data_IF_916027102165
#
_entry.id   IF_916027102165
#
_cell.length_a   1.000
_cell.length_b   1.000
_cell.length_c   1.000
_cell.angle_alpha   90.00
_cell.angle_beta   90.00
_cell.angle_gamma   90.00
#
_symmetry.space_group_name_H-M   'P 1'
#
loop_
_entity.id
_entity.type
_entity.pdbx_description
1 polymer ?
#
# COMPACT_ATOMS: atom_id res chain seq x y z
N UNK A 1 -82.31 36.35 11.22
CA UNK A 1 -82.31 36.66 12.44
C UNK A 1 -80.71 35.97 12.68
N UNK A 2 -79.79 37.45 12.14
CA UNK A 2 -78.92 37.98 12.98
C UNK A 2 -78.24 37.03 14.51
N UNK A 3 -76.78 36.77 14.03
CA UNK A 3 -75.76 37.37 14.86
C UNK A 3 -74.27 37.19 14.43
N UNK A 4 -73.46 38.34 14.15
CA UNK A 4 -72.15 37.69 13.73
C UNK A 4 -71.39 37.60 15.21
N UNK A 5 -70.17 37.33 15.48
CA UNK A 5 -69.24 37.73 15.40
C UNK A 5 -67.74 36.82 15.85
N UNK A 6 -66.55 36.29 15.27
CA UNK A 6 -65.63 36.65 15.67
C UNK A 6 -64.33 36.17 14.61
N UNK A 7 -63.53 37.25 14.39
CA UNK A 7 -62.27 36.61 13.70
C UNK A 7 -60.97 36.02 14.03
N UNK A 8 -60.34 35.20 13.44
CA UNK A 8 -58.95 34.72 13.79
C UNK A 8 -57.76 35.31 12.50
N UNK A 9 -57.28 35.94 11.64
CA UNK A 9 -56.11 35.42 10.65
C UNK A 9 -55.00 34.79 11.28
N UNK A 10 -54.57 33.69 11.30
CA UNK A 10 -53.17 33.47 10.91
C UNK A 10 -52.15 33.10 9.89
N UNK A 11 -51.80 34.08 9.49
CA UNK A 11 -50.74 34.20 8.25
C UNK A 11 -49.94 33.12 8.70
N UNK A 12 -49.45 31.84 7.99
CA UNK A 12 -48.58 31.06 8.17
C UNK A 12 -47.17 31.87 6.75
N UNK A 13 -46.51 32.38 7.38
CA UNK A 13 -45.19 32.76 7.01
C UNK A 13 -44.36 31.42 6.34
N UNK A 14 -44.40 31.88 5.31
CA UNK A 14 -43.15 31.07 4.32
C UNK A 14 -41.66 30.90 5.00
N UNK A 15 -41.27 30.27 5.78
CA UNK A 15 -39.97 29.74 6.29
C UNK A 15 -39.27 29.21 5.16
N UNK A 16 -38.75 30.20 4.52
CA UNK A 16 -37.92 29.24 3.33
C UNK A 16 -36.93 28.95 4.33
N UNK A 17 -36.90 27.73 5.22
CA UNK A 17 -35.73 26.73 5.50
C UNK A 17 -34.88 26.46 4.13
N UNK A 18 -33.88 27.54 4.15
CA UNK A 18 -33.08 27.21 3.50
C UNK A 18 -32.04 25.62 3.92
N UNK A 19 -32.03 24.33 3.49
CA UNK A 19 -31.27 23.21 3.53
C UNK A 19 -29.86 23.50 4.20
N UNK A 20 -29.10 24.05 5.16
CA UNK A 20 -28.35 23.62 5.50
C UNK A 20 -28.21 22.36 5.41
N UNK A 21 -27.35 22.12 4.30
CA UNK A 21 -26.77 20.52 3.84
C UNK A 21 -25.85 20.55 4.79
N UNK A 22 -25.53 19.70 5.66
CA UNK A 22 -24.52 19.34 6.36
C UNK A 22 -23.33 19.57 5.39
N UNK A 23 -22.49 19.97 5.92
CA UNK A 23 -21.16 19.51 5.53
C UNK A 23 -20.51 18.21 5.78
N UNK A 24 -20.15 18.05 4.36
CA UNK A 24 -19.90 17.20 3.59
C UNK A 24 -19.46 16.03 4.71
N UNK A 25 -19.23 15.13 5.60
CA UNK A 25 -18.48 14.05 6.42
C UNK A 25 -17.31 13.61 5.74
N UNK A 26 -16.26 14.14 6.15
CA UNK A 26 -15.03 13.14 5.74
C UNK A 26 -15.30 12.03 5.02
N UNK A 27 -14.37 11.57 4.40
CA UNK A 27 -14.92 10.54 3.75
C UNK A 27 -13.45 9.19 4.38
N UNK A 28 -13.98 7.97 5.13
CA UNK A 28 -13.63 7.32 5.42
C UNK A 28 -13.73 6.07 4.96
N UNK A 29 -12.47 5.12 4.45
CA UNK A 29 -12.47 4.11 3.77
C UNK A 29 -11.34 3.07 4.11
N UNK A 30 -11.42 1.74 4.38
CA UNK A 30 -10.67 1.15 4.90
C UNK A 30 -9.64 0.31 4.02
N UNK A 31 -8.62 0.25 3.84
CA UNK A 31 -7.57 -0.23 3.27
C UNK A 31 -6.57 -1.19 3.81
N UNK A 32 -6.81 -2.59 3.72
CA UNK A 32 -5.60 -3.00 4.30
C UNK A 32 -5.76 -2.75 5.92
N UNK A 33 -4.49 -2.54 6.28
CA UNK A 33 -4.23 -2.38 7.94
C UNK A 33 -4.28 -0.58 8.31
N UNK A 34 -5.03 -0.09 7.22
CA UNK A 34 -5.12 1.34 7.29
C UNK A 34 -6.65 1.73 7.42
N UNK A 35 -7.10 2.74 8.25
CA UNK A 35 -8.49 3.34 7.76
C UNK A 35 -7.95 5.02 7.12
N UNK A 36 -8.46 5.38 6.08
CA UNK A 36 -8.14 6.38 5.52
C UNK A 36 -8.95 6.89 5.33
N UNK A 37 -8.40 8.72 6.01
CA UNK A 37 -9.46 10.33 6.02
C UNK A 37 -9.20 10.42 4.85
N UNK A 38 -9.98 10.97 4.10
CA UNK A 38 -9.93 11.78 2.79
C UNK A 38 -11.07 13.19 3.32
N UNK A 39 -10.14 13.97 3.11
CA UNK A 39 -10.81 15.81 3.53
C UNK A 39 -11.23 16.16 2.10
N UNK A 40 -12.54 16.95 2.11
CA UNK A 40 -12.74 17.38 1.23
C UNK A 40 -12.95 18.62 0.91
N UNK A 41 -12.43 19.42 -0.22
CA UNK A 41 -12.23 20.88 0.03
C UNK A 41 -12.79 22.14 0.67
N UNK A 42 -11.82 22.37 2.00
CA UNK A 42 -12.32 23.28 3.02
C UNK A 42 -12.26 22.76 4.02
N UNK A 43 -12.22 21.18 4.07
CA UNK A 43 -12.66 20.84 5.51
C UNK A 43 -10.47 20.97 6.18
N UNK A 44 -10.68 21.21 7.12
CA UNK A 44 -9.72 21.32 8.08
C UNK A 44 -8.89 19.64 8.98
N UNK A 45 -8.23 19.59 9.05
CA UNK A 45 -7.44 18.77 10.30
C UNK A 45 -6.02 19.90 10.70
N UNK A 46 -5.96 20.03 11.89
CA UNK A 46 -5.10 20.88 12.90
C UNK A 46 -4.83 22.00 12.21
N UNK A 47 -4.10 22.56 11.67
CA UNK A 47 -3.84 23.72 10.77
C UNK A 47 -3.47 23.84 9.32
N UNK A 48 -4.20 22.99 9.06
CA UNK A 48 -4.47 22.39 7.66
C UNK A 48 -5.50 22.59 7.09
N UNK A 49 -5.57 23.28 5.60
CA UNK A 49 -7.12 23.36 5.33
C UNK A 49 -6.85 22.33 3.65
N UNK A 50 -7.51 21.33 3.59
CA UNK A 50 -8.19 20.96 2.34
C UNK A 50 -8.19 21.23 1.28
N UNK A 51 -7.20 21.48 0.06
CA UNK A 51 -6.91 22.36 -0.97
C UNK A 51 -8.14 22.10 -2.31
N UNK A 52 -8.42 20.67 -2.29
CA UNK A 52 -9.18 20.00 -3.22
C UNK A 52 -9.99 18.80 -2.62
N UNK A 53 -11.20 18.48 -3.49
CA UNK A 53 -12.02 17.23 -2.99
C UNK A 53 -10.97 15.83 -3.67
N UNK A 54 -11.14 14.76 -3.29
CA UNK A 54 -10.55 13.71 -3.92
C UNK A 54 -11.43 13.16 -4.95
N UNK A 55 -10.74 12.69 -6.13
CA UNK A 55 -11.31 12.06 -6.99
C UNK A 55 -11.59 10.35 -6.82
N UNK A 56 -12.42 9.94 -7.13
CA UNK A 56 -12.56 7.97 -6.49
C UNK A 56 -11.02 7.69 -7.46
N UNK A 57 -10.93 7.84 -8.61
CA UNK A 57 -9.56 7.75 -9.12
C UNK A 57 -8.08 7.86 -8.20
N UNK A 58 -8.02 8.79 -8.00
CA UNK A 58 -6.81 9.51 -6.91
C UNK A 58 -7.08 8.31 -5.60
N UNK A 59 -8.26 8.22 -4.71
CA UNK A 59 -8.91 7.19 -3.73
C UNK A 59 -8.20 5.56 -4.04
N UNK A 60 -8.01 5.25 -5.46
CA UNK A 60 -8.29 3.80 -5.99
C UNK A 60 -6.30 4.07 -6.02
N UNK A 61 -5.87 4.88 -6.32
CA UNK A 61 -4.39 5.45 -6.32
C UNK A 61 -3.83 4.88 -4.82
N UNK A 62 -4.37 5.61 -3.94
CA UNK A 62 -4.08 5.25 -2.32
C UNK A 62 -4.42 3.86 -1.61
N UNK A 63 -5.65 3.39 -2.17
CA UNK A 63 -5.85 1.70 -1.85
C UNK A 63 -4.48 1.11 -2.61
N UNK A 64 -4.03 1.52 -4.22
CA UNK A 64 -3.01 0.74 -4.33
C UNK A 64 -1.84 0.61 -3.33
N UNK A 65 -0.76 1.95 -3.44
CA UNK A 65 -0.23 2.44 -3.09
C UNK A 65 0.14 1.55 -0.72
N UNK A 66 -1.27 1.65 -0.42
CA UNK A 66 -1.31 0.86 0.65
C UNK A 66 -0.78 -0.57 0.31
N UNK A 67 -1.54 -1.23 -0.90
CA UNK A 67 -1.19 -2.87 -0.83
C UNK A 67 0.47 -2.81 -1.53
N UNK A 68 0.43 -1.90 -1.58
CA UNK A 68 1.98 -2.39 -2.35
C UNK A 68 2.85 -2.84 -0.67
N UNK A 69 2.72 -2.18 0.14
CA UNK A 69 3.11 -2.27 1.79
C UNK A 69 2.60 -3.39 1.93
N UNK A 70 1.45 -3.88 2.34
CA UNK A 70 0.66 -4.55 2.61
C UNK A 70 0.78 -5.95 1.98
N UNK A 71 1.14 -6.19 1.00
CA UNK A 71 1.32 -7.50 -0.08
C UNK A 71 2.75 -7.77 0.58
N UNK A 72 3.82 -7.03 0.94
CA UNK A 72 4.87 -7.67 1.33
C UNK A 72 5.36 -7.58 2.93
N UNK A 73 4.15 -7.48 3.66
CA UNK A 73 4.36 -7.24 4.99
C UNK A 73 3.25 -8.50 5.73
N UNK A 74 3.71 -9.50 6.44
CA UNK A 74 3.49 -10.57 7.20
C UNK A 74 2.53 -10.45 8.99
N UNK A 75 3.25 -9.22 9.47
CA UNK A 75 2.87 -8.81 9.95
C UNK A 75 1.11 -8.31 10.56
N UNK A 76 0.74 -8.69 11.75
CA UNK A 76 -0.91 -8.06 11.83
C UNK A 76 -0.62 -7.19 12.50
N UNK A 77 -1.55 -5.88 12.23
CA UNK A 77 -1.78 -4.56 13.10
C UNK A 77 -2.76 -4.86 14.02
N UNK A 78 -2.14 -4.29 15.49
CA UNK A 78 -3.02 -4.49 16.49
C UNK A 78 -4.08 -3.63 16.45
N UNK A 79 -4.45 -2.93 15.42
CA UNK A 79 -5.93 -2.40 15.42
C UNK A 79 -5.65 -1.67 14.36
N UNK A 80 -6.46 -1.14 13.71
CA UNK A 80 -6.82 -0.07 12.29
C UNK A 80 -5.96 0.95 12.52
N UNK A 81 -4.89 1.09 11.68
CA UNK A 81 -3.61 2.49 11.51
C UNK A 81 -5.27 3.51 11.08
N UNK A 82 -5.08 5.08 11.49
CA UNK A 82 -5.59 5.79 11.10
C UNK A 82 -4.55 6.97 10.64
N UNK A 83 -4.80 6.75 9.22
CA UNK A 83 -4.50 7.75 8.21
C UNK A 83 -4.94 8.90 7.95
N UNK A 84 -4.75 10.00 7.97
CA UNK A 84 -5.35 11.13 7.13
C UNK A 84 -4.50 12.04 6.22
N UNK A 85 -5.06 12.21 4.93
CA UNK A 85 -4.66 12.55 3.79
C UNK A 85 -5.15 13.75 3.39
N UNK A 86 -4.50 15.17 2.96
CA UNK A 86 -5.12 16.23 2.53
C UNK A 86 -4.04 16.63 1.49
N UNK A 87 -4.98 17.28 0.44
CA UNK A 87 -3.91 18.41 -0.40
C UNK A 87 -3.56 19.53 -0.10
N UNK A 88 -2.59 19.93 -0.10
CA UNK A 88 -2.05 20.89 0.47
C UNK A 88 -1.09 22.15 -0.64
N UNK A 89 -0.97 23.23 -0.23
CA UNK A 89 0.12 23.73 -1.05
C UNK A 89 1.46 24.24 -0.29
N UNK A 90 2.34 23.32 -1.02
CA UNK A 90 3.59 23.16 -0.59
C UNK A 90 4.77 23.88 -0.92
N UNK A 91 5.86 23.81 0.19
CA UNK A 91 7.28 24.59 -0.46
C UNK A 91 7.66 23.94 -1.92
N UNK A 92 8.08 25.05 -2.48
CA UNK A 92 8.60 24.24 -3.82
C UNK A 92 9.43 23.51 -4.25
N UNK A 93 9.34 22.47 -4.74
CA UNK A 93 10.04 20.92 -4.55
C UNK A 93 9.55 20.10 -3.44
N UNK A 94 8.59 20.13 -3.09
CA UNK A 94 8.05 19.04 -2.25
C UNK A 94 6.72 18.65 -3.25
N UNK A 95 6.78 17.34 -3.41
CA UNK A 95 5.40 16.58 -3.42
C UNK A 95 4.48 16.12 -2.84
N UNK A 96 5.30 15.40 -1.35
CA UNK A 96 4.54 15.41 -0.48
C UNK A 96 5.39 15.16 1.19
N UNK A 97 4.62 15.47 1.88
CA UNK A 97 5.48 15.03 3.26
C UNK A 97 4.24 14.56 4.45
N UNK A 98 4.94 13.17 4.29
CA UNK A 98 4.53 12.49 5.84
C UNK A 98 4.88 12.87 6.96
N UNK A 99 3.85 12.52 8.43
CA UNK A 99 4.01 12.33 9.01
C UNK A 99 3.35 12.09 10.35
N UNK A 100 4.10 11.14 11.69
CA UNK A 100 2.95 10.43 12.03
C UNK A 100 3.23 11.13 13.79
N UNK A 101 2.10 10.53 14.70
CA UNK A 101 2.69 10.44 16.07
C UNK A 101 3.58 9.89 15.95
N UNK A 102 4.54 10.01 17.56
CA UNK A 102 5.43 9.55 18.23
C UNK A 102 5.50 8.08 19.38
N UNK A 103 5.55 7.03 18.96
CA UNK A 103 5.60 6.38 20.36
C UNK A 103 6.96 5.85 20.81
N UNK A 104 7.59 5.93 21.94
CA UNK A 104 8.72 5.78 22.92
C UNK A 104 8.31 4.76 24.17
N UNK A 105 9.60 4.48 24.12
CA UNK A 105 9.54 3.12 25.07
C UNK A 105 11.21 2.27 25.30
N UNK A 106 11.84 2.24 26.54
CA UNK A 106 12.88 1.17 26.76
C UNK A 106 14.20 1.81 25.82
N UNK A 107 14.11 3.10 25.91
CA UNK A 107 14.95 3.68 24.86
C UNK A 107 15.10 3.36 23.01
N UNK A 108 13.51 3.22 22.40
CA UNK A 108 13.24 3.28 21.51
C UNK A 108 12.55 4.48 21.08
N UNK A 109 12.04 4.46 19.59
CA UNK A 109 10.99 5.33 18.91
C UNK A 109 10.66 5.01 17.85
N UNK A 110 9.53 4.90 18.14
CA UNK A 110 8.23 4.24 16.65
C UNK A 110 8.09 5.40 16.46
N UNK A 111 7.41 5.81 14.51
CA UNK A 111 6.31 5.97 14.62
C UNK A 111 4.99 5.40 14.74
N UNK A 112 3.72 6.03 15.18
CA UNK A 112 2.41 5.01 15.28
C UNK A 112 2.42 4.10 14.68
N UNK A 113 1.74 4.35 13.13
CA UNK A 113 1.87 3.22 12.15
C UNK A 113 3.12 2.13 12.35
N UNK A 114 3.78 2.41 12.49
CA UNK A 114 4.93 1.30 12.60
C UNK A 114 4.70 0.85 13.66
N UNK A 115 4.67 1.25 14.97
CA UNK A 115 4.29 0.48 16.27
C UNK A 115 2.76 -0.34 16.31
N UNK A 116 2.17 0.10 15.39
CA UNK A 116 0.76 -0.89 15.49
C UNK A 116 0.86 -1.82 14.65
N UNK A 117 1.65 -1.69 13.87
CA UNK A 117 1.89 -2.81 12.79
C UNK A 117 2.78 -3.89 12.86
N UNK A 118 4.03 -2.72 13.11
CA UNK A 118 5.41 -4.16 12.88
C UNK A 118 5.21 -4.83 14.80
N UNK A 119 4.73 -3.95 15.82
CA UNK A 119 4.86 -4.51 17.26
C UNK A 119 3.29 -5.22 17.53
N UNK A 120 2.68 -5.46 16.36
CA UNK A 120 1.44 -5.74 16.44
C UNK A 120 0.45 -4.99 17.78
N UNK A 121 0.80 -4.19 18.21
CA UNK A 121 -0.14 -3.57 19.63
C UNK A 121 -0.53 -2.15 19.33
N UNK A 122 -0.90 -2.03 20.50
CA UNK A 122 -2.22 -0.48 20.63
C UNK A 122 -1.03 0.73 21.32
N UNK A 123 -0.55 1.43 20.77
CA UNK A 123 0.00 2.71 22.14
C UNK A 123 -1.01 3.00 22.91
N UNK A 124 -2.31 2.75 22.74
CA UNK A 124 -3.48 3.05 24.02
C UNK A 124 -3.22 1.73 25.17
N UNK A 125 -2.75 0.53 25.11
CA UNK A 125 -2.50 -0.29 26.16
C UNK A 125 -1.81 0.43 27.23
N UNK A 126 -0.60 1.61 26.69
CA UNK A 126 0.25 1.94 27.68
C UNK A 126 -0.03 3.26 27.75
N UNK A 127 -1.54 3.57 27.80
CA UNK A 127 -2.33 5.47 28.29
C UNK A 127 -1.50 6.05 26.97
N UNK A 128 -1.23 5.98 26.09
CA UNK A 128 -0.69 7.06 24.91
C UNK A 128 -1.70 7.18 24.07
N UNK A 129 -2.36 8.64 24.29
CA UNK A 129 -4.01 8.08 23.24
C UNK A 129 -3.37 9.50 22.11
N UNK A 130 -3.46 9.01 20.94
CA UNK A 130 -2.93 9.23 19.36
C UNK A 130 -4.06 9.88 18.81
N UNK A 131 -4.28 10.68 18.28
CA UNK A 131 -5.35 11.36 17.75
C UNK A 131 -5.22 10.97 16.16
N UNK A 132 -4.39 10.69 15.51
CA UNK A 132 -4.29 10.48 14.14
C UNK A 132 -2.43 9.93 13.89
N UNK A 133 -3.00 8.85 13.64
CA UNK A 133 -1.33 7.58 13.07
C UNK A 133 -0.11 8.61 12.67
N UNK A 134 -0.74 8.67 11.31
CA UNK A 134 -0.18 8.91 10.09
C UNK A 134 -0.82 10.57 9.30
N UNK A 135 -0.45 11.45 9.40
CA UNK A 135 -0.89 12.42 8.44
C UNK A 135 0.47 12.52 7.48
N UNK A 136 -0.39 12.38 5.93
CA UNK A 136 0.16 12.91 4.78
C UNK A 136 -0.33 14.02 3.94
N UNK A 137 0.04 14.83 3.75
CA UNK A 137 -0.06 15.95 2.82
C UNK A 137 0.73 15.99 1.37
N UNK A 138 -0.07 16.17 0.53
CA UNK A 138 0.23 15.93 -1.35
C UNK A 138 0.57 17.61 -1.96
N UNK A 139 1.27 17.96 -2.65
CA UNK A 139 1.25 18.63 -3.52
C UNK A 139 -0.19 19.41 -4.44
N UNK A 140 -0.95 19.83 -4.30
CA UNK A 140 -1.95 20.33 -5.60
C UNK A 140 -1.61 20.64 -6.41
N UNK A 141 -0.43 21.42 -7.06
CA UNK A 141 0.57 21.12 -8.46
C UNK A 141 1.65 20.06 -8.65
N UNK A 142 1.90 19.57 -8.13
CA UNK A 142 2.95 18.26 -8.44
C UNK A 142 4.42 19.15 -8.03
N UNK A 143 4.64 20.26 -7.67
CA UNK A 143 5.33 21.53 -7.45
C UNK A 143 6.17 21.69 -8.97
N UNK A 144 4.47 22.34 -9.65
CA UNK A 144 4.25 22.99 -11.14
C UNK A 144 4.28 21.66 -12.11
N UNK A 145 4.46 20.16 -12.25
CA UNK A 145 4.83 19.73 -12.98
C UNK A 145 3.56 19.13 -13.39
N UNK A 146 2.82 18.81 -12.64
CA UNK A 146 1.30 18.38 -12.74
C UNK A 146 1.63 16.65 -12.40
N UNK A 147 0.03 16.17 -11.70
CA UNK A 147 0.06 14.28 -11.51
C UNK A 147 -0.21 13.60 -12.61
N UNK A 148 0.14 12.35 -12.71
CA UNK A 148 -0.92 11.53 -13.16
C UNK A 148 -1.11 10.86 -12.30
N UNK A 149 -2.28 10.48 -12.40
CA UNK A 149 -3.48 9.55 -11.62
C UNK A 149 -3.51 8.13 -12.71
N UNK A 150 -3.78 6.87 -11.75
CA UNK A 150 -4.45 5.95 -12.41
C UNK A 150 -3.59 4.34 -12.59
N UNK A 151 -3.58 4.15 -13.34
CA UNK A 151 -3.10 2.43 -13.63
C UNK A 151 -1.77 3.25 -14.39
N UNK A 152 -2.35 3.62 -15.33
CA UNK A 152 -1.64 3.93 -16.41
C UNK A 152 -0.29 4.69 -15.62
N UNK A 153 1.22 4.87 -16.75
CA UNK A 153 2.48 5.43 -16.22
C UNK A 153 2.05 6.96 -16.46
N UNK A 154 3.55 7.49 -15.77
CA UNK A 154 3.33 9.14 -16.30
C UNK A 154 3.73 9.29 -17.38
N UNK A 155 3.57 10.63 -18.62
CA UNK A 155 3.61 10.93 -19.47
C UNK A 155 4.58 11.63 -19.84
N UNK A 156 5.84 11.76 -20.22
CA UNK A 156 6.78 13.42 -20.49
C UNK A 156 6.16 14.84 -19.51
N UNK A 157 7.25 14.96 -18.54
CA UNK A 157 6.67 15.75 -17.59
C UNK A 157 5.77 15.78 -16.68
N UNK A 158 5.22 14.63 -16.39
CA UNK A 158 4.07 14.58 -15.02
C UNK A 158 5.21 13.90 -13.94
N UNK A 159 4.56 14.02 -12.38
CA UNK A 159 4.68 12.99 -11.66
C UNK A 159 3.92 12.03 -11.33
N UNK A 160 3.83 10.77 -11.32
CA UNK A 160 3.27 9.75 -11.05
C UNK A 160 2.86 9.60 -9.55
N UNK A 161 1.67 9.92 -9.44
CA UNK A 161 0.93 10.18 -8.15
C UNK A 161 1.27 8.89 -6.76
N UNK A 162 1.19 7.39 -7.26
CA UNK A 162 0.90 6.33 -6.81
C UNK A 162 2.36 6.31 -6.40
N UNK A 163 3.25 6.86 -7.03
CA UNK A 163 4.69 6.47 -6.67
C UNK A 163 5.17 7.31 -5.45
N UNK A 164 4.97 8.85 -5.46
CA UNK A 164 4.32 9.61 -4.33
C UNK A 164 3.99 8.86 -3.23
N UNK A 165 3.07 8.57 -3.23
CA UNK A 165 1.85 8.45 -2.07
C UNK A 165 2.55 6.97 -1.44
N UNK A 166 3.36 5.97 -2.24
CA UNK A 166 3.73 4.67 -1.71
C UNK A 166 5.20 4.92 -1.10
N UNK A 167 6.12 6.02 -1.62
CA UNK A 167 6.90 6.77 -1.02
C UNK A 167 6.49 6.99 0.51
N UNK A 168 5.50 8.45 0.42
CA UNK A 168 4.91 8.99 2.00
C UNK A 168 4.81 7.47 2.75
N UNK A 169 4.01 6.76 2.79
CA UNK A 169 3.53 5.56 3.13
C UNK A 169 4.45 5.30 4.31
N UNK A 170 6.22 4.98 3.49
CA UNK A 170 7.28 4.56 3.69
C UNK A 170 7.79 5.45 4.75
N UNK A 171 7.45 6.13 5.27
CA UNK A 171 8.05 7.22 6.12
C UNK A 171 6.93 6.40 7.65
N UNK A 172 5.59 6.80 7.06
CA UNK A 172 4.81 6.10 7.90
C UNK A 172 5.30 5.09 8.60
N UNK A 173 5.82 3.82 8.05
CA UNK A 173 6.09 2.59 8.34
C UNK A 173 7.50 2.45 8.94
N UNK A 174 8.58 3.64 9.54
CA UNK A 174 9.40 3.88 10.32
C UNK A 174 10.76 4.04 9.11
N UNK A 175 10.55 4.50 8.23
CA UNK A 175 11.87 4.87 7.21
C UNK A 175 12.04 6.69 7.75
N UNK A 176 12.50 6.62 8.70
CA UNK A 176 12.82 8.02 8.97
C UNK A 176 14.24 7.54 10.18
N UNK A 177 15.04 9.17 10.41
CA UNK A 177 16.04 8.90 11.20
C UNK A 177 15.34 9.99 12.11
N UNK A 178 15.57 9.98 13.44
CA UNK A 178 15.97 10.75 14.87
C UNK A 178 16.93 12.05 14.40
N UNK A 179 17.80 12.00 14.20
CA UNK A 179 18.73 13.24 13.41
C UNK A 179 17.57 14.82 13.57
N UNK A 180 18.07 15.32 14.61
CA UNK A 180 18.08 16.89 14.67
C UNK A 180 19.08 17.78 13.95
N UNK A 181 19.03 18.22 12.74
CA UNK A 181 19.95 19.07 12.75
C UNK A 181 20.26 20.37 13.40
N UNK A 182 19.03 20.91 13.72
CA UNK A 182 19.35 22.35 14.46
C UNK A 182 19.78 22.17 16.03
N UNK A 183 19.40 20.94 16.52
CA UNK A 183 20.18 20.78 18.07
C UNK A 183 21.63 19.92 17.63
N UNK A 184 21.85 19.07 16.69
CA UNK A 184 23.01 18.00 16.30
C UNK A 184 22.98 17.23 17.27
N UNK A 185 22.10 16.64 17.19
CA UNK A 185 21.85 14.92 18.23
C UNK A 185 20.48 14.41 17.93
N UNK A 186 21.20 13.25 17.99
CA UNK A 186 19.82 11.92 17.53
C UNK A 186 18.85 11.93 19.63
N UNK A 187 17.47 11.49 18.53
CA UNK A 187 16.68 11.43 19.24
C UNK A 187 15.68 12.54 20.38
N UNK A 188 16.22 13.57 19.70
CA UNK A 188 15.49 14.76 20.96
C UNK A 188 14.44 14.92 20.30
N UNK A 189 13.34 14.94 21.02
CA UNK A 189 11.58 15.01 21.30
C UNK A 189 11.43 16.62 21.86
N UNK A 190 12.21 17.28 22.53
CA UNK A 190 11.59 19.09 23.00
C UNK A 190 12.12 19.23 23.89
N UNK A 191 11.80 20.24 25.19
CA UNK A 191 12.53 20.60 26.18
C UNK A 191 11.11 20.02 27.25
N UNK A 192 11.39 20.26 28.69
CA UNK A 192 10.75 19.67 29.76
C UNK A 192 10.33 21.38 30.14
N UNK A 193 9.19 21.44 31.11
CA UNK A 193 8.78 22.71 31.75
C UNK A 193 9.82 23.33 32.19
N UNK A 194 11.22 22.85 32.28
CA UNK A 194 12.17 23.60 33.21
C UNK A 194 12.81 24.19 32.28
N UNK A 195 12.90 23.87 30.39
CA UNK A 195 13.38 24.11 29.62
C UNK A 195 14.76 23.37 29.22
N UNK A 196 15.01 22.24 29.98
CA UNK A 196 16.40 21.29 29.69
C UNK A 196 15.60 20.59 28.59
N UNK A 197 16.67 20.25 27.84
CA UNK A 197 16.26 18.95 26.41
C UNK A 197 15.98 18.12 27.11
N UNK A 198 14.58 17.18 26.60
CA UNK A 198 14.51 15.70 26.35
C UNK A 198 15.01 15.03 25.36
N UNK A 199 15.05 13.47 25.28
CA UNK A 199 15.43 12.73 24.66
C UNK A 199 15.24 11.62 24.63
N UNK A 200 14.34 10.80 23.39
CA UNK A 200 13.71 9.59 23.70
C UNK A 200 13.44 8.79 22.89
N UNK A 201 15.05 8.00 22.80
CA UNK A 201 15.31 6.88 21.81
C UNK A 201 15.72 7.19 20.60
N UNK A 202 15.92 5.53 19.87
CA UNK A 202 16.25 5.49 18.59
C UNK A 202 15.12 5.16 17.66
N UNK A 203 14.81 5.26 16.40
CA UNK A 203 14.85 4.32 15.26
C UNK A 203 14.92 3.14 15.57
N UNK A 204 14.06 2.40 15.00
CA UNK A 204 14.56 1.25 14.00
C UNK A 204 15.61 1.75 12.84
N UNK A 205 15.24 2.59 12.12
CA UNK A 205 15.96 3.18 11.19
C UNK A 205 17.97 3.26 11.88
N UNK A 206 17.46 4.19 12.78
CA UNK A 206 18.70 5.41 13.34
C UNK A 206 20.42 3.53 13.55
N UNK A 207 19.59 2.92 14.41
CA UNK A 207 20.17 2.10 14.88
C UNK A 207 21.25 1.35 13.72
N UNK A 208 20.73 1.04 12.49
CA UNK A 208 21.46 0.75 11.17
C UNK A 208 22.38 1.47 10.74
N UNK A 209 22.67 2.77 11.17
CA UNK A 209 22.96 4.26 10.21
C UNK A 209 24.36 4.01 10.88
N UNK A 210 25.56 4.21 9.97
CA UNK A 210 26.93 4.16 10.09
C UNK A 210 27.78 5.21 9.30
N UNK A 211 28.58 6.13 9.84
CA UNK A 211 29.05 7.22 8.90
C UNK A 211 31.02 6.59 8.33
N UNK A 212 31.48 7.15 7.35
CA UNK A 212 32.32 6.61 6.96
C UNK A 212 33.45 6.31 7.77
N UNK A 213 33.50 7.36 9.59
CA UNK A 213 34.86 6.60 10.24
C UNK A 213 33.95 5.51 11.20
N UNK A 214 32.84 5.21 11.06
CA UNK A 214 32.38 4.21 11.81
C UNK A 214 31.79 4.75 13.32
N UNK A 215 31.07 5.92 13.58
CA UNK A 215 30.49 6.41 13.92
C UNK A 215 28.99 6.15 13.79
N UNK A 216 28.24 5.67 15.24
CA UNK A 216 26.83 5.57 14.88
C UNK A 216 26.02 6.61 15.72
N UNK A 217 24.58 6.37 15.30
CA UNK A 217 23.77 6.96 16.09
C UNK A 217 23.99 6.39 17.96
N UNK A 218 23.68 7.56 18.70
CA UNK A 218 23.72 7.34 19.85
C UNK A 218 22.47 8.51 20.57
N UNK A 219 21.21 8.25 21.54
CA UNK A 219 20.40 8.82 21.81
C UNK A 219 20.95 10.11 22.86
N UNK A 220 20.99 11.63 22.70
CA UNK A 220 21.14 12.49 23.11
C UNK A 220 22.69 12.81 23.21
N UNK A 221 23.31 12.34 21.64
CA UNK A 221 24.57 12.44 21.65
C UNK A 221 24.29 12.85 19.98
N UNK A 222 25.07 13.53 19.25
CA UNK A 222 25.60 13.76 18.06
C UNK A 222 26.34 12.71 17.18
N UNK A 223 26.39 11.27 17.98
CA UNK A 223 27.24 10.07 17.38
C UNK A 223 28.11 9.46 18.44
N UNK A 224 28.65 8.57 18.42
CA UNK A 224 29.27 7.75 19.00
C UNK A 224 30.29 6.94 17.97
N UNK A 225 31.79 6.45 18.53
CA UNK A 225 32.47 6.97 19.69
C UNK A 225 32.66 8.34 19.59
N UNK A 226 32.72 8.82 18.53
CA UNK A 226 33.03 10.66 18.02
C UNK A 226 31.66 10.50 17.29
N UNK A 227 31.65 12.30 17.12
CA UNK A 227 30.50 12.68 16.02
C UNK A 227 30.12 11.91 14.95
N UNK A 228 29.02 11.87 14.76
CA UNK A 228 28.36 11.23 13.41
C UNK A 228 28.42 12.07 12.40
N UNK A 229 29.04 11.84 11.33
CA UNK A 229 29.27 12.94 10.09
C UNK A 229 27.99 12.53 9.25
N UNK A 230 26.92 13.57 9.36
CA UNK A 230 26.04 13.62 9.22
C UNK A 230 25.89 14.46 7.65
N UNK A 231 27.03 14.95 7.08
CA UNK A 231 27.29 15.07 5.78
C UNK A 231 28.66 14.52 4.84
N UNK A 232 28.67 12.97 5.80
CA UNK A 232 29.36 12.42 5.00
C UNK A 232 28.49 12.18 3.56
N UNK A 233 29.70 12.00 2.13
CA UNK A 233 28.87 11.47 0.91
C UNK A 233 29.13 10.38 0.94
N UNK A 234 29.11 9.19 1.15
CA UNK A 234 27.76 8.81 1.43
C UNK A 234 27.50 8.37 3.18
N UNK A 235 26.75 8.52 4.16
CA UNK A 235 26.39 7.52 4.93
C UNK A 235 26.12 6.08 4.66
N UNK A 236 25.92 5.36 5.59
CA UNK A 236 26.16 4.16 4.89
C UNK A 236 24.56 3.24 5.91
N UNK A 237 24.09 2.41 5.77
CA UNK A 237 23.35 1.33 6.11
C UNK A 237 23.74 -0.10 6.28
N UNK A 238 24.15 -0.40 7.77
CA UNK A 238 24.87 -1.69 8.20
C UNK A 238 24.19 -2.75 8.59
N UNK A 239 22.90 -2.62 8.36
CA UNK A 239 21.82 -3.73 8.80
C UNK A 239 22.27 -5.39 8.13
N UNK A 240 22.54 -6.11 8.54
CA UNK A 240 22.83 -7.44 8.04
C UNK A 240 22.18 -7.71 6.84
N UNK A 241 20.79 -7.98 6.55
CA UNK A 241 20.14 -8.60 5.72
C UNK A 241 20.57 -7.87 4.47
N UNK A 242 20.31 -6.36 4.62
CA UNK A 242 20.64 -5.57 3.47
C UNK A 242 22.25 -5.20 2.80
N UNK A 243 23.30 -5.53 3.68
CA UNK A 243 24.34 -5.59 3.29
C UNK A 243 24.34 -6.53 2.73
N UNK A 244 24.68 -7.74 3.11
CA UNK A 244 24.70 -9.17 2.53
C UNK A 244 23.80 -9.13 1.13
N UNK A 245 22.85 -8.71 0.80
CA UNK A 245 22.37 -8.72 -0.41
C UNK A 245 22.75 -7.77 -1.45
N UNK A 246 22.86 -6.53 -1.14
CA UNK A 246 24.01 -5.25 -1.71
C UNK A 246 25.51 -6.13 -1.61
N UNK A 247 25.94 -6.77 -0.97
CA UNK A 247 27.52 -6.88 -0.90
C UNK A 247 28.51 -5.60 0.15
N UNK A 248 28.16 -5.26 0.62
CA UNK A 248 28.66 -3.90 1.26
C UNK A 248 28.00 -3.23 2.50
N UNK A 249 28.16 -1.84 2.98
CA UNK A 249 27.55 -0.97 3.26
C UNK A 249 26.89 -0.37 2.48
N UNK A 250 25.77 -0.33 2.41
CA UNK A 250 24.37 0.46 1.90
C UNK A 250 24.80 1.78 1.65
N UNK A 251 24.52 2.66 0.52
CA UNK A 251 24.72 4.14 0.65
C UNK A 251 23.37 4.79 1.42
N UNK A 252 23.47 5.91 1.81
CA UNK A 252 22.72 6.32 2.73
C UNK A 252 22.38 7.70 2.27
N UNK A 253 21.25 8.82 1.88
CA UNK A 253 21.69 9.99 1.24
C UNK A 253 21.61 10.83 1.94
N UNK A 254 23.20 11.35 2.25
CA UNK A 254 23.66 12.28 3.31
C UNK A 254 24.51 13.57 2.22
N UNK A 255 23.93 14.43 1.59
CA UNK A 255 24.12 15.57 0.84
C UNK A 255 25.43 16.39 1.16
N UNK A 256 26.22 17.02 0.66
CA UNK A 256 27.19 17.84 1.15
C UNK A 256 26.67 19.27 1.93
N UNK A 257 25.38 19.39 1.91
CA UNK A 257 24.15 20.76 2.89
C UNK A 257 23.12 19.51 3.22
N UNK A 258 22.95 19.67 4.72
CA UNK A 258 22.12 19.10 5.47
C UNK A 258 20.71 19.36 4.37
N UNK A 259 19.77 18.53 3.85
CA UNK A 259 18.41 18.91 3.61
C UNK A 259 17.50 18.03 5.05
N UNK A 260 16.81 19.25 5.17
CA UNK A 260 15.71 19.04 5.89
C UNK A 260 14.90 17.84 4.55
N UNK A 261 14.21 16.99 6.16
CA UNK A 261 13.11 16.18 5.40
C UNK A 261 13.80 15.17 4.26
N UNK A 262 14.52 14.95 3.73
CA UNK A 262 15.61 14.01 3.19
C UNK A 262 16.93 13.60 3.48
N UNK A 263 17.80 14.15 4.24
CA UNK A 263 19.16 13.62 4.75
C UNK A 263 18.88 12.55 5.97
N UNK A 264 19.72 11.64 5.88
CA UNK A 264 19.76 10.87 6.72
C UNK A 264 18.52 9.62 6.79
N UNK A 265 17.43 9.81 5.83
CA UNK A 265 16.42 9.36 5.40
C UNK A 265 15.81 8.16 4.44
N UNK A 266 16.51 8.14 3.78
CA UNK A 266 16.72 7.78 2.52
C UNK A 266 17.49 7.02 1.86
N UNK A 267 17.26 6.18 1.07
CA UNK A 267 18.59 5.74 -0.13
C UNK A 267 19.67 6.76 -1.26
N UNK A 268 20.84 6.46 -1.07
CA UNK A 268 21.55 7.37 -2.08
C UNK A 268 20.89 7.37 -3.33
N UNK A 269 20.80 8.54 -3.68
CA UNK A 269 19.65 9.11 -5.07
C UNK A 269 21.02 8.61 -6.42
N UNK A 270 22.18 8.89 -5.92
CA UNK A 270 22.81 8.95 -7.08
C UNK A 270 23.57 7.43 -6.99
N UNK A 271 23.25 6.25 -6.20
CA UNK A 271 23.45 4.95 -6.04
C UNK A 271 22.43 4.40 -6.56
N UNK A 272 21.16 4.55 -5.97
CA UNK A 272 19.66 4.25 -6.17
C UNK A 272 18.54 4.94 -6.83
N UNK A 273 18.85 5.53 -8.37
CA UNK A 273 17.61 6.81 -9.00
C UNK A 273 16.44 6.11 -9.40
N UNK A 274 15.85 5.08 -8.92
CA UNK A 274 14.71 4.24 -8.79
C UNK A 274 14.18 3.06 -7.73
N UNK A 275 14.97 3.50 -6.48
CA UNK A 275 14.52 3.26 -5.15
C UNK A 275 13.41 3.52 -4.86
N UNK A 276 12.40 3.32 -3.85
CA UNK A 276 11.14 4.15 -3.65
C UNK A 276 11.54 5.35 -2.84
N UNK A 277 12.71 4.61 -1.97
CA UNK A 277 12.85 5.69 -0.72
C UNK A 277 14.03 6.19 -1.29
N UNK A 278 14.28 6.74 -2.33
CA UNK A 278 14.86 7.89 -2.38
C UNK A 278 14.51 8.78 -2.74
N UNK A 279 15.19 10.35 -2.45
CA UNK A 279 14.92 11.62 -2.09
C UNK A 279 14.34 12.65 -3.33
N UNK A 280 14.60 11.71 -4.47
CA UNK A 280 13.88 12.33 -5.48
C UNK A 280 13.17 11.76 -6.40
N UNK A 281 12.20 11.62 -7.00
CA UNK A 281 11.63 11.67 -8.29
C UNK A 281 11.60 12.31 -9.49
N UNK A 282 12.50 11.97 -10.45
CA UNK A 282 12.17 12.63 -12.31
C UNK A 282 10.99 12.18 -12.49
N UNK A 283 10.77 13.26 -13.37
CA UNK A 283 8.85 13.06 -14.18
C UNK A 283 9.29 12.08 -15.43
N UNK A 284 8.02 11.49 -15.13
CA UNK A 284 8.03 10.34 -16.14
C UNK A 284 8.75 9.07 -15.57
N UNK A 285 8.87 8.85 -14.45
CA UNK A 285 9.55 7.63 -13.37
C UNK A 285 8.38 7.20 -13.23
N UNK A 286 8.33 5.93 -12.48
CA UNK A 286 7.44 4.81 -12.35
C UNK A 286 7.95 3.73 -11.35
N UNK A 287 7.87 4.10 -9.63
CA UNK A 287 8.44 3.43 -8.72
C UNK A 287 7.42 3.29 -7.80
N UNK A 288 6.61 2.61 -8.09
CA UNK A 288 5.10 2.14 -7.48
C UNK A 288 5.16 0.64 -6.19
N UNK A 289 6.76 0.28 -6.23
CA UNK A 289 7.03 -0.99 -5.34
C UNK A 289 8.05 -0.51 -4.49
N UNK A 290 8.20 -0.61 -3.28
CA UNK A 290 9.57 -1.05 -2.87
C UNK A 290 10.64 -2.60 -3.43
N UNK A 291 12.13 -1.95 -3.79
CA UNK A 291 12.87 -2.68 -4.03
C UNK A 291 13.45 -3.95 -3.34
N UNK A 292 13.74 -4.97 -3.79
CA UNK A 292 14.40 -6.37 -2.97
C UNK A 292 15.24 -5.60 -1.80
N UNK A 293 16.06 -4.37 -1.86
CA UNK A 293 17.09 -3.87 -1.50
C UNK A 293 15.96 -3.07 0.14
N UNK A 294 14.93 -2.10 -0.32
CA UNK A 294 14.09 -1.50 0.65
C UNK A 294 13.62 -3.09 1.43
N UNK A 295 13.22 -3.79 1.05
CA UNK A 295 12.31 -4.87 1.58
C UNK A 295 13.65 -5.84 2.68
N UNK A 296 14.91 -5.67 2.32
CA UNK A 296 15.67 -6.44 2.99
C UNK A 296 15.99 -5.27 4.31
N UNK A 297 16.35 -4.20 3.90
CA UNK A 297 16.14 -2.73 4.70
C UNK A 297 14.99 -2.86 6.15
N UNK A 298 13.81 -3.21 5.41
CA UNK A 298 12.79 -3.60 6.62
C UNK A 298 12.68 -4.65 7.25
N UNK A 299 13.28 -5.69 6.65
CA UNK A 299 13.64 -6.76 7.49
C UNK A 299 14.81 -6.67 8.67
N UNK A 300 16.10 -5.84 8.79
CA UNK A 300 16.94 -5.08 9.31
C UNK A 300 16.23 -4.36 10.24
N UNK A 301 15.39 -3.66 9.79
CA UNK A 301 13.91 -2.77 11.00
C UNK A 301 13.06 -3.53 11.96
N UNK A 302 13.33 -5.29 11.44
CA UNK A 302 12.47 -6.03 12.48
C UNK A 302 11.34 -6.26 11.78
N UNK A 303 10.61 -5.85 10.86
CA UNK A 303 9.59 -6.01 9.76
C UNK A 303 9.76 -7.97 9.48
N UNK A 304 8.43 -8.49 9.70
CA UNK A 304 8.04 -9.97 9.37
C UNK A 304 8.09 -9.41 7.65
N UNK A 305 8.91 -9.78 6.82
CA UNK A 305 8.73 -9.73 5.46
C UNK A 305 8.43 -10.95 4.53
N UNK A 306 7.54 -10.84 4.05
CA UNK A 306 6.72 -11.88 2.57
C UNK A 306 8.18 -12.10 2.03
N UNK A 307 9.02 -12.89 1.68
CA UNK A 307 9.92 -13.25 0.66
C UNK A 307 9.31 -13.44 -0.48
N UNK A 308 9.42 -12.69 -1.31
CA UNK A 308 9.18 -12.68 -2.80
C UNK A 308 9.10 -14.33 -3.44
N UNK A 309 8.33 -15.09 -4.02
CA UNK A 309 8.12 -16.16 -4.24
C UNK A 309 8.60 -16.14 -5.14
N UNK A 310 9.75 -17.48 -5.04
CA UNK A 310 11.24 -16.87 -6.18
C UNK A 310 10.31 -17.80 -6.88
N UNK A 311 9.73 -16.97 -7.99
CA UNK A 311 9.20 -17.37 -9.24
C UNK A 311 10.21 -17.49 -10.34
N UNK A 312 11.04 -17.17 -10.22
CA UNK A 312 12.93 -17.93 -11.02
C UNK A 312 12.78 -19.19 -10.78
N UNK A 313 13.12 -19.56 -9.17
CA UNK A 313 13.30 -20.87 -9.03
C UNK A 313 11.83 -21.52 -9.70
N UNK A 314 10.76 -21.38 -9.45
CA UNK A 314 9.78 -22.12 -10.55
C UNK A 314 10.03 -22.20 -11.65
N UNK A 315 9.83 -21.00 -12.80
CA UNK A 315 9.93 -21.21 -13.84
C UNK A 315 11.48 -21.94 -14.21
N UNK A 316 12.38 -22.06 -13.65
CA UNK A 316 13.78 -22.63 -13.90
C UNK A 316 13.52 -23.92 -13.97
N UNK A 317 12.62 -24.66 -12.88
CA UNK A 317 12.73 -26.13 -12.65
C UNK A 317 11.61 -26.37 -13.66
N UNK A 318 10.42 -25.66 -14.25
CA UNK A 318 9.24 -25.64 -14.62
C UNK A 318 9.97 -25.88 -16.38
N UNK A 319 10.64 -25.41 -16.70
CA UNK A 319 11.78 -25.47 -18.06
C UNK A 319 12.29 -26.53 -18.22
N UNK A 320 13.16 -26.89 -17.21
CA UNK A 320 14.44 -28.06 -16.83
C UNK A 320 13.11 -29.53 -16.88
N UNK A 321 12.15 -29.69 -15.89
CA UNK A 321 11.30 -30.67 -16.15
C UNK A 321 10.61 -30.61 -17.61
N UNK A 322 9.97 -29.57 -18.22
CA UNK A 322 9.68 -29.85 -19.64
C UNK A 322 10.84 -29.98 -20.76
N UNK A 323 11.84 -29.83 -20.52
CA UNK A 323 12.83 -30.31 -21.55
C UNK A 323 12.75 -31.79 -20.92
N UNK A 324 12.95 -32.44 -19.77
CA UNK A 324 12.93 -34.12 -19.49
C UNK A 324 11.76 -34.82 -19.61
N UNK A 325 10.35 -34.42 -19.76
CA UNK A 325 9.62 -34.88 -20.77
C UNK A 325 9.21 -35.02 -21.94
N UNK A 326 10.00 -33.69 -22.52
CA UNK A 326 10.12 -33.75 -23.90
C UNK A 326 11.24 -34.65 -24.53
N UNK A 327 12.14 -35.41 -23.76
CA UNK A 327 12.76 -35.91 -24.17
C UNK A 327 12.37 -37.45 -23.83
N UNK A 328 11.40 -37.83 -22.91
CA UNK A 328 11.03 -38.82 -22.29
C UNK A 328 9.73 -39.27 -23.42
N UNK A 329 9.32 -38.26 -24.10
CA UNK A 329 8.06 -38.74 -24.86
C UNK A 329 8.26 -38.66 -26.26
N UNK A 330 9.57 -38.20 -26.64
CA UNK A 330 10.20 -38.41 -27.81
C UNK A 330 10.56 -39.74 -27.95
N UNK A 331 11.81 -39.87 -26.90
CA UNK A 331 11.76 -41.41 -27.33
C UNK A 331 10.74 -42.49 -27.19
N UNK A 332 9.69 -42.41 -26.45
CA UNK A 332 8.62 -43.37 -26.48
C UNK A 332 7.67 -43.30 -27.74
N UNK A 333 7.97 -42.00 -28.73
CA UNK A 333 7.49 -41.70 -30.21
C UNK A 333 8.22 -42.64 -30.88
N UNK A 334 9.57 -42.62 -30.69
CA UNK A 334 10.28 -43.07 -31.83
C UNK A 334 10.20 -44.36 -31.77
N UNK A 335 10.33 -44.60 -30.21
CA UNK A 335 10.44 -46.53 -30.65
C UNK A 335 9.23 -47.32 -30.67
N UNK A 336 8.26 -46.80 -31.19
CA UNK A 336 6.91 -47.82 -31.72
C UNK A 336 7.14 -47.94 -32.86
N UNK A 337 7.32 -48.75 -33.92
CA UNK A 337 7.47 -49.29 -35.49
C UNK A 337 6.29 -49.92 -35.27
N UNK A 338 5.21 -48.42 -35.97
CA UNK A 338 4.17 -48.81 -36.46
C UNK A 338 4.06 -47.31 -37.04
N UNK A 339 4.55 -47.03 -38.66
CA UNK A 339 4.85 -45.26 -39.05
C UNK A 339 2.90 -45.24 -39.26
N UNK A 340 2.33 -44.33 -37.98
CA UNK A 340 1.00 -43.46 -37.92
C UNK A 340 1.55 -42.53 -37.37
N UNK A 341 1.59 -41.41 -38.09
CA UNK A 341 1.48 -39.81 -37.74
C UNK A 341 0.09 -39.04 -37.31
N UNK A 342 -0.67 -39.48 -36.39
CA UNK A 342 -2.27 -38.90 -36.09
C UNK A 342 -2.08 -37.46 -36.74
N UNK A 343 -3.01 -36.59 -37.06
CA UNK A 343 -3.36 -35.00 -37.87
C UNK A 343 -3.46 -34.65 -36.41
N UNK A 344 -2.83 -33.18 -36.20
CA UNK A 344 -2.96 -32.34 -35.05
C UNK A 344 -4.60 -31.78 -35.23
N UNK A 345 -5.49 -31.56 -34.83
CA UNK A 345 -6.81 -31.05 -35.01
C UNK A 345 -7.04 -29.36 -35.68
N UNK A 346 -7.62 -29.49 -36.09
CA UNK A 346 -7.62 -27.76 -36.61
C UNK A 346 -8.74 -26.59 -36.15
N UNK A 347 -7.57 -25.96 -35.20
CA UNK A 347 -8.17 -24.26 -34.66
C UNK A 347 -8.41 -23.98 -35.95
N UNK A 348 -9.96 -23.50 -36.21
CA UNK A 348 -10.36 -22.64 -36.88
C UNK A 348 -9.89 -20.97 -36.00
N UNK A 349 -9.52 -20.40 -35.75
CA UNK A 349 -9.57 -18.89 -35.95
C UNK A 349 -10.72 -18.37 -36.10
N UNK A 350 -11.87 -17.80 -35.20
CA UNK A 350 -12.78 -16.73 -35.55
C UNK A 350 -13.46 -16.78 -33.69
N UNK A 351 -12.92 -15.11 -33.85
CA UNK A 351 -13.93 -14.39 -32.84
C UNK A 351 -14.62 -14.70 -31.38
N UNK A 352 -13.78 -14.73 -30.33
CA UNK A 352 -14.84 -13.85 -29.40
C UNK A 352 -13.99 -13.54 -28.39
N UNK A 353 -14.12 -12.17 -27.97
CA UNK A 353 -13.76 -11.73 -26.59
C UNK A 353 -14.34 -11.86 -24.63
N UNK A 354 -13.04 -12.84 -24.74
CA UNK A 354 -12.75 -13.13 -23.04
C UNK A 354 -11.61 -13.46 -23.19
N UNK A 355 -10.56 -12.90 -22.94
CA UNK A 355 -8.97 -13.79 -23.37
C UNK A 355 -8.90 -12.94 -21.39
N UNK A 356 -8.66 -14.47 -20.65
CA UNK A 356 -7.81 -14.52 -19.45
C UNK A 356 -8.23 -15.83 -18.66
N UNK A 357 -9.12 -15.75 -18.57
CA UNK A 357 -10.19 -17.15 -18.16
C UNK A 357 -10.41 -18.62 -18.72
N UNK A 358 -10.23 -18.70 -19.96
CA UNK A 358 -10.68 -19.73 -20.74
C UNK A 358 -9.41 -20.44 -20.62
N UNK A 359 -7.60 -19.64 -21.10
CA UNK A 359 -6.95 -20.15 -20.41
C UNK A 359 -6.41 -20.81 -19.57
N UNK A 360 -6.33 -20.47 -18.49
CA UNK A 360 -6.24 -20.94 -17.15
C UNK A 360 -7.23 -22.24 -16.78
N UNK A 361 -8.08 -22.32 -17.18
CA UNK A 361 -9.50 -23.57 -17.06
C UNK A 361 -8.95 -24.61 -17.94
N UNK A 362 -8.20 -24.27 -18.99
CA UNK A 362 -7.99 -25.70 -20.05
C UNK A 362 -6.47 -26.11 -19.47
N UNK A 363 -5.74 -25.11 -18.79
CA UNK A 363 -4.37 -25.45 -18.00
C UNK A 363 -4.79 -26.33 -16.37
N UNK A 364 -5.80 -25.83 -16.27
CA UNK A 364 -5.86 -26.58 -14.90
C UNK A 364 -6.66 -28.22 -15.46
N UNK A 365 -7.30 -28.54 -16.11
CA UNK A 365 -7.82 -29.46 -16.39
C UNK A 365 -6.99 -30.54 -17.10
N UNK A 366 -5.84 -30.03 -17.73
CA UNK A 366 -4.53 -30.53 -18.24
C UNK A 366 -3.66 -31.09 -16.83
N UNK A 367 -3.26 -30.23 -15.64
CA UNK A 367 -2.95 -31.13 -14.63
C UNK A 367 -3.62 -31.89 -13.64
N UNK A 368 -4.91 -31.63 -13.86
CA UNK A 368 -5.66 -32.77 -12.72
C UNK A 368 -5.60 -34.02 -13.54
N UNK A 369 -5.82 -34.05 -14.94
CA UNK A 369 -5.06 -35.59 -15.47
C UNK A 369 -3.79 -35.74 -15.68
N UNK A 370 -2.68 -35.12 -15.05
CA UNK A 370 -1.33 -35.12 -15.04
C UNK A 370 -1.26 -35.61 -13.60
N UNK A 371 -1.62 -34.85 -12.52
CA UNK A 371 -2.27 -35.63 -11.33
C UNK A 371 -2.39 -36.77 -11.02
N UNK A 372 -3.66 -36.96 -11.72
CA UNK A 372 -4.55 -38.33 -11.46
C UNK A 372 -3.34 -39.50 -12.43
N UNK A 373 -2.74 -39.48 -13.57
CA UNK A 373 -1.58 -39.86 -13.54
C UNK A 373 -0.87 -40.68 -12.89
N UNK A 374 -0.55 -39.45 -12.25
CA UNK A 374 0.61 -39.75 -10.92
C UNK A 374 0.33 -40.54 -9.83
N UNK A 375 -0.64 -40.32 -9.48
CA UNK A 375 -1.31 -40.99 -8.62
C UNK A 375 -1.28 -42.53 -8.70
N UNK A 376 -1.62 -42.61 -10.04
CA UNK A 376 -1.79 -44.17 -10.25
C UNK A 376 -0.30 -45.06 -10.16
N UNK A 377 0.73 -44.53 -10.27
CA UNK A 377 1.91 -44.76 -10.82
C UNK A 377 3.07 -44.97 -9.27
N UNK A 378 2.70 -45.90 -8.75
CA UNK A 378 3.49 -46.20 -7.08
C UNK A 378 2.70 -47.54 -6.85
N UNK A 379 4.10 -48.93 -5.98
CA UNK A 379 4.61 -49.25 -5.14
C UNK A 379 6.09 -49.30 -4.91
N UNK A 380 6.76 -48.59 -3.80
CA UNK A 380 7.40 -49.50 -3.02
C UNK A 380 8.55 -48.55 -2.27
N UNK A 381 9.25 -48.98 -1.21
CA UNK A 381 9.25 -48.27 0.04
C UNK A 381 11.35 -48.48 -0.07
N UNK A 382 11.77 -46.37 0.39
CA UNK A 382 12.47 -46.09 0.72
C UNK A 382 13.03 -44.91 0.80
N UNK A 383 13.92 -44.43 1.36
CA UNK A 383 14.24 -43.06 2.19
C UNK A 383 13.99 -42.40 1.16
N UNK A 384 13.99 -42.26 -0.39
CA UNK A 384 13.37 -41.18 -1.41
C UNK A 384 11.61 -41.46 -1.86
N UNK A 385 10.91 -42.69 -0.94
CA UNK A 385 9.77 -42.49 -0.77
C UNK A 385 9.18 -41.34 0.28
N UNK A 386 10.34 -41.36 1.27
CA UNK A 386 9.99 -40.46 2.39
C UNK A 386 9.97 -39.37 1.93
N UNK A 387 11.12 -38.96 1.33
CA UNK A 387 11.10 -37.30 0.57
C UNK A 387 10.01 -36.64 -0.76
N UNK A 388 10.27 -38.03 -1.18
CA UNK A 388 8.62 -37.97 -1.85
C UNK A 388 7.58 -37.61 -1.10
N UNK A 389 7.01 -38.14 -0.05
CA UNK A 389 5.87 -38.05 0.68
C UNK A 389 6.04 -36.62 1.24
N UNK A 390 7.15 -35.88 1.81
CA UNK A 390 7.68 -34.96 2.42
C UNK A 390 6.95 -33.58 1.19
N UNK A 391 7.98 -33.91 -0.07
CA UNK A 391 7.90 -33.01 -1.41
C UNK A 391 6.19 -33.13 -1.46
N UNK A 392 5.20 -33.90 -1.53
CA UNK A 392 3.67 -33.77 -1.82
C UNK A 392 3.24 -32.92 -0.76
N UNK A 393 3.56 -33.32 0.44
CA UNK A 393 2.91 -32.59 2.13
C UNK A 393 2.75 -31.03 1.62
N UNK A 394 3.91 -30.99 1.16
CA UNK A 394 4.59 -29.04 1.03
C UNK A 394 3.33 -28.64 -0.02
N UNK A 395 3.58 -29.78 -1.12
CA UNK A 395 2.88 -29.43 -2.52
C UNK A 395 1.41 -28.86 -2.46
N UNK A 396 1.02 -30.27 -1.64
CA UNK A 396 -1.09 -30.19 -1.26
C UNK A 396 -0.60 -28.98 0.10
N UNK A 397 -0.28 -28.80 0.84
CA UNK A 397 -0.30 -27.51 1.64
C UNK A 397 -0.40 -26.02 0.94
N UNK A 398 0.90 -25.85 -0.11
CA UNK A 398 0.88 -24.88 -1.29
C UNK A 398 -0.16 -24.56 -2.05
N UNK A 399 -0.96 -25.94 -2.52
CA UNK A 399 -1.84 -25.61 -3.38
C UNK A 399 -3.02 -25.58 -2.22
N UNK A 400 -3.28 -25.99 -1.34
CA UNK A 400 -4.83 -26.14 -0.64
C UNK A 400 -4.61 -24.05 -0.29
N UNK A 401 -3.68 -23.45 0.44
CA UNK A 401 -3.39 -21.84 0.24
C UNK A 401 -3.53 -21.08 -0.71
N UNK A 402 -3.07 -21.53 -1.95
CA UNK A 402 -3.27 -20.94 -2.76
C UNK A 402 -4.59 -20.72 -3.54
N UNK A 403 -5.68 -22.00 -3.19
CA UNK A 403 -6.76 -22.43 -3.83
C UNK A 403 -8.01 -21.48 -2.35
N UNK A 404 -7.63 -21.50 -1.23
CA UNK A 404 -7.89 -20.59 -0.12
C UNK A 404 -7.93 -19.12 -0.31
N UNK A 405 -6.42 -18.92 -1.04
CA UNK A 405 -6.72 -17.18 -1.50
C UNK A 405 -8.01 -17.22 -2.27
N UNK A 406 -7.05 -17.77 -3.47
CA UNK A 406 -8.24 -17.76 -5.07
C UNK A 406 -9.71 -17.66 -4.70
N UNK A 407 -10.02 -18.25 -3.87
CA UNK A 407 -11.52 -18.38 -3.70
C UNK A 407 -12.25 -17.13 -2.32
N UNK A 408 -11.13 -16.83 -1.21
CA UNK A 408 -11.25 -15.52 -0.61
C UNK A 408 -11.90 -14.25 -1.39
N UNK A 409 -10.50 -14.04 -2.70
CA UNK A 409 -10.52 -12.86 -3.41
C UNK A 409 -12.14 -13.26 -4.25
N UNK A 410 -12.24 -14.23 -5.01
CA UNK A 410 -13.56 -14.71 -5.56
C UNK A 410 -14.45 -13.96 -4.73
N UNK A 411 -14.90 -14.50 -3.16
CA UNK A 411 -16.01 -14.10 -2.66
C UNK A 411 -15.76 -12.84 -2.02
N UNK A 412 -14.92 -12.14 -2.54
CA UNK A 412 -14.72 -10.43 -2.18
C UNK A 412 -15.13 -9.81 -3.28
N UNK A 413 -14.87 -9.94 -4.58
CA UNK A 413 -14.97 -9.91 -5.96
C UNK A 413 -16.97 -9.99 -5.96
N UNK A 414 -17.03 -10.94 -5.94
CA UNK A 414 -18.49 -11.11 -5.51
C UNK A 414 -19.63 -10.75 -4.74
N UNK A 415 -18.78 -10.43 -3.49
CA UNK A 415 -19.95 -9.29 -2.68
C UNK A 415 -19.58 -8.17 -2.94
N UNK A 416 -18.29 -7.72 -3.48
CA UNK A 416 -18.13 -6.03 -3.83
C UNK A 416 -19.01 -5.77 -5.08
N UNK A 417 -19.54 -6.90 -6.08
CA UNK A 417 -20.46 -7.02 -7.24
C UNK A 417 -21.61 -6.80 -7.08
N UNK A 418 -22.29 -7.31 -5.79
CA UNK A 418 -23.20 -7.76 -5.60
C UNK A 418 -23.92 -6.23 -4.76
N UNK A 419 -22.90 -5.87 -3.97
CA UNK A 419 -23.23 -4.47 -3.00
C UNK A 419 -22.88 -3.26 -4.11
N UNK A 420 -22.63 -3.22 -5.28
CA UNK A 420 -22.73 -2.51 -6.08
C UNK A 420 -23.58 -2.08 -7.04
N UNK A 421 -24.52 -3.78 -7.34
CA UNK A 421 -25.56 -3.89 -7.72
C UNK A 421 -26.67 -3.81 -7.11
N UNK A 422 -26.54 -3.56 -5.73
CA UNK A 422 -27.54 -3.43 -4.81
C UNK A 422 -27.82 -2.12 -4.47
N UNK A 423 -26.36 -0.93 -4.22
CA UNK A 423 -26.64 0.56 -4.57
C UNK A 423 -26.80 1.12 -5.69
N UNK A 424 -26.68 0.57 -6.66
CA UNK A 424 -27.51 0.65 -8.36
C UNK A 424 -28.53 0.37 -7.97
N UNK A 425 -29.63 -0.71 -7.90
CA UNK A 425 -31.28 -0.70 -7.87
C UNK A 425 -31.75 0.54 -6.42
N UNK A 426 -31.04 0.58 -5.49
CA UNK A 426 -31.55 1.48 -4.65
C UNK A 426 -31.13 3.21 -5.18
N UNK A 427 -30.16 3.82 -6.14
CA UNK A 427 -30.48 4.87 -6.81
C UNK A 427 -31.56 4.78 -8.03
N UNK A 428 -32.24 3.62 -8.67
CA UNK A 428 -33.03 3.29 -9.41
C UNK A 428 -34.34 3.54 -8.78
N UNK A 429 -34.36 2.88 -7.60
CA UNK A 429 -35.88 3.24 -7.03
C UNK A 429 -35.93 4.57 -6.26
N UNK A 430 -35.14 5.06 -5.64
CA UNK A 430 -35.06 6.74 -5.56
C UNK A 430 -35.36 7.70 -6.67
N UNK A 431 -34.83 7.08 -7.60
CA UNK A 431 -35.03 7.61 -9.09
C UNK A 431 -36.89 8.30 -9.57
N UNK A 432 -36.86 6.56 -9.51
CA UNK A 432 -38.63 6.64 -10.06
C UNK A 432 -39.55 6.82 -8.83
N UNK A 433 -39.00 7.08 -7.52
CA UNK A 433 -40.39 7.34 -6.91
C UNK A 433 -40.07 9.18 -6.93
N UNK A 434 -39.23 9.53 -7.26
CA UNK A 434 -39.20 10.83 -7.70
C UNK A 434 -40.00 11.24 -8.45
N UNK A 435 -39.49 10.69 -9.86
CA UNK A 435 -40.25 10.55 -11.18
C UNK A 435 -41.80 10.56 -10.71
N UNK A 436 -42.64 9.94 -9.86
CA UNK A 436 -43.87 8.89 -9.58
C UNK A 436 -44.45 10.64 -8.77
N UNK A 437 -43.74 10.85 -7.69
CA UNK A 437 -44.00 11.71 -7.15
C UNK A 437 -44.60 13.54 -7.85
N UNK A 438 -43.21 13.67 -9.02
CA UNK A 438 -43.43 14.92 -9.58
C UNK A 438 -44.86 14.87 -10.88
N UNK A 439 -44.80 13.58 -11.15
CA UNK A 439 -46.07 13.11 -11.92
C UNK A 439 -47.64 13.41 -10.79
N UNK A 440 -47.70 12.72 -10.05
CA UNK A 440 -48.53 12.79 -9.11
C UNK A 440 -48.64 14.40 -8.42
N UNK A 441 -48.09 15.64 -8.25
CA UNK A 441 -48.18 16.29 -8.39
C UNK A 441 -48.54 17.40 -9.54
N UNK A 442 -48.24 16.76 -10.81
CA UNK A 442 -48.69 17.76 -11.92
C UNK A 442 -50.06 16.88 -12.34
N UNK A 443 -50.84 15.91 -11.98
CA UNK A 443 -51.75 15.72 -12.14
C UNK A 443 -52.79 16.20 -11.14
N UNK A 444 -52.53 16.39 -10.11
CA UNK A 444 -53.48 17.40 -8.67
C UNK A 444 -53.18 18.79 -9.41
N UNK A 445 -52.50 19.39 -9.86
CA UNK A 445 -52.36 20.84 -10.39
C UNK A 445 -53.28 20.77 -11.43
N UNK A 446 -53.34 19.49 -12.76
CA UNK A 446 -54.30 19.62 -13.60
C UNK A 446 -55.77 19.22 -13.40
N UNK A 447 -55.91 18.86 -11.79
CA UNK A 447 -57.23 18.66 -11.24
C UNK A 447 -58.19 20.23 -10.68
N UNK A 448 -56.79 21.00 -9.87
CA UNK A 448 -57.45 22.08 -9.26
C UNK A 448 -57.50 23.82 -10.05
N UNK A 449 -57.22 23.62 -11.16
CA UNK A 449 -57.62 24.42 -12.50
C UNK A 449 -58.37 23.77 -13.37
#
# INVERSE_FOLDING_TARGET
>A
MSMRIFTARAGALALLAGLCLPADAIVVETYGPFDVSFYEEGDVYGTTTNQQDWTAEQMADVESAIQAWDAGIQNTAGRQISLHLLWDDLPSGVLGSSGSSQVYGGGQRWQSGEFIWREEDDPANYGIEIDVDSLIRYDVDAAGVGWNFGEDGPGPGQIDFRSVITHELGHSVGVTSSYLSEEDFFGYVGRDAMGDPVYEGLTAWDVNLVDSAGNRPAVGTNGVPDNFDELGNPVYWDGDTATNLYGGLVPIYAPETYSSGSSLSHLDEGTFPGALMSPQIGAGQLVREPTDLEWAMMTDMGWQVIPEPAAVLLSTFGLGLMRLLRRRFVKRLVGREDGAIPAPPAWSLEEDTRGSASIWISMERGFIAMRDRARRAAPEAGCFGKMTALFRAIEDAAWSKADAWTQARRARDEARGAERLERHAARERKFWDFVFRLESRLRNRRRRG
#
